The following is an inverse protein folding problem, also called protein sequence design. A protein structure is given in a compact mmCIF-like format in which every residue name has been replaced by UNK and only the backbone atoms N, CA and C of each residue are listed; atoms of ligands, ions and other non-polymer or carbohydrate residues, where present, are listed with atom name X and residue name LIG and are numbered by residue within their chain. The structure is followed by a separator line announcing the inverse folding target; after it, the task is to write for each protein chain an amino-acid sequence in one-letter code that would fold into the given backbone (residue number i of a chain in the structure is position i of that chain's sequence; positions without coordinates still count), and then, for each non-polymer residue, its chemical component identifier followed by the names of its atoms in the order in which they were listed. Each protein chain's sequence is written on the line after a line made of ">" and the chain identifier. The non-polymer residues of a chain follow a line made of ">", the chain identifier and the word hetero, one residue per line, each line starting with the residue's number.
data_IF_059247471017
#
_entry.id   IF_059247471017
#
_cell.length_a   1.000
_cell.length_b   1.000
_cell.length_c   1.000
_cell.angle_alpha   90.00
_cell.angle_beta   90.00
_cell.angle_gamma   90.00
#
_symmetry.space_group_name_H-M   'P 1'
#
loop_
_entity.id
_entity.type
_entity.pdbx_description
1 polymer ?
#
# COMPACT_ATOMS: atom_id res chain seq x y z
N UNK A 1 8.36 -8.55 -14.29
CA UNK A 1 8.75 -8.12 -13.50
C UNK A 1 10.25 -7.19 -14.38
N UNK A 2 9.89 -7.35 -15.95
CA UNK A 2 11.05 -7.26 -16.58
C UNK A 2 11.73 -5.98 -17.00
N UNK A 3 10.96 -4.99 -16.74
CA UNK A 3 12.02 -3.71 -16.23
C UNK A 3 12.21 -3.28 -15.35
N UNK A 4 12.47 -3.86 -14.18
CA UNK A 4 13.18 -4.00 -13.22
C UNK A 4 12.77 -3.11 -11.90
N UNK A 5 11.51 -2.95 -12.26
CA UNK A 5 10.17 -2.20 -11.45
C UNK A 5 9.74 -3.02 -10.30
N UNK A 6 9.38 -2.51 -9.14
CA UNK A 6 8.63 -3.32 -7.95
C UNK A 6 7.11 -3.22 -8.03
N UNK A 7 6.22 -4.16 -8.09
CA UNK A 7 4.86 -3.63 -8.59
C UNK A 7 4.73 -4.10 -7.15
N UNK A 8 3.47 -2.74 -7.00
CA UNK A 8 2.73 -2.70 -5.82
C UNK A 8 1.07 -2.52 -6.27
N UNK A 9 0.61 -2.75 -4.86
CA UNK A 9 -1.06 -2.86 -5.45
C UNK A 9 -1.11 -1.15 -4.44
N UNK A 10 -1.71 -0.28 -5.32
CA UNK A 10 -2.35 0.97 -4.45
C UNK A 10 -3.33 1.28 -3.93
N UNK A 11 -3.71 2.15 -3.53
CA UNK A 11 -4.76 2.42 -2.31
C UNK A 11 -5.89 1.35 -2.05
N UNK A 12 -5.18 0.00 -1.34
CA UNK A 12 -6.69 -1.20 -1.76
C UNK A 12 -7.58 -1.24 -1.43
N UNK A 13 -7.82 -0.12 -0.08
CA UNK A 13 -8.86 0.30 0.32
C UNK A 13 -10.15 1.05 -0.54
N UNK A 14 -9.98 1.41 -1.16
CA UNK A 14 -10.69 2.12 -2.19
C UNK A 14 -11.08 1.39 -3.15
N UNK A 15 -10.69 0.34 -3.47
CA UNK A 15 -11.25 -0.32 -4.46
C UNK A 15 -12.90 -1.27 -3.72
N UNK A 16 -13.55 -0.67 -2.63
CA UNK A 16 -14.68 -1.29 -2.34
C UNK A 16 -15.05 -3.09 -2.52
N UNK A 17 -14.22 -3.22 -2.27
CA UNK A 17 -13.61 -4.74 -2.20
C UNK A 17 -14.01 -5.83 -0.62
N UNK A 18 -14.44 -6.65 -0.59
CA UNK A 18 -14.66 -7.16 1.08
C UNK A 18 -13.27 -7.98 1.51
N UNK A 19 -13.22 -8.16 2.65
CA UNK A 19 -11.75 -8.53 3.04
C UNK A 19 -11.27 -9.97 1.85
N UNK A 20 -12.11 -10.94 1.78
CA UNK A 20 -12.59 -11.59 1.12
C UNK A 20 -11.67 -11.54 0.00
N UNK A 21 -12.48 -10.93 -0.84
CA UNK A 21 -11.97 -10.72 -2.46
C UNK A 21 -10.43 -9.61 -2.61
N UNK A 22 -10.62 -8.91 -1.27
CA UNK A 22 -9.11 -8.21 -0.95
C UNK A 22 -7.89 -9.46 -1.05
N UNK A 23 -7.67 -10.09 0.23
CA UNK A 23 -6.77 -11.40 -0.15
C UNK A 23 -6.62 -12.02 -1.11
N UNK A 24 -7.97 -12.72 -2.19
CA UNK A 24 -7.99 -13.03 -2.89
C UNK A 24 -6.97 -12.40 -4.09
N UNK A 25 -7.25 -11.24 -4.57
CA UNK A 25 -6.83 -10.11 -4.86
C UNK A 25 -4.93 -10.36 -4.98
N UNK A 26 -4.90 -10.10 -3.75
CA UNK A 26 -3.30 -10.59 -2.98
C UNK A 26 -2.73 -11.70 -3.42
N UNK A 27 -3.47 -12.40 -3.42
CA UNK A 27 -2.99 -14.09 -3.53
C UNK A 27 -2.75 -14.22 -5.39
N UNK A 28 -3.32 -13.52 -6.16
CA UNK A 28 -3.31 -13.42 -7.50
C UNK A 28 -2.10 -12.61 -7.87
N UNK A 29 -1.89 -11.51 -7.31
CA UNK A 29 -1.10 -10.66 -7.20
C UNK A 29 0.30 -11.14 -7.02
N UNK A 30 0.18 -11.92 -5.70
CA UNK A 30 1.95 -12.32 -5.51
C UNK A 30 2.12 -13.67 -6.36
N UNK A 31 0.88 -14.22 -6.85
CA UNK A 31 1.73 -15.36 -8.01
C UNK A 31 2.08 -15.11 -9.04
N UNK A 32 1.68 -13.64 -9.15
CA UNK A 32 1.79 -13.06 -10.40
C UNK A 32 3.09 -12.11 -10.43
N UNK A 33 3.84 -12.60 -9.21
CA UNK A 33 5.41 -11.41 -9.12
C UNK A 33 5.29 -10.16 -8.20
N UNK A 34 4.07 -9.96 -7.73
CA UNK A 34 4.00 -8.73 -7.18
C UNK A 34 4.67 -8.88 -5.60
N UNK A 35 5.01 -7.26 -4.96
CA UNK A 35 6.02 -7.57 -3.95
C UNK A 35 5.30 -6.56 -3.19
N UNK A 36 4.80 -5.88 -3.05
CA UNK A 36 4.27 -4.21 -2.18
C UNK A 36 2.83 -4.27 -2.15
N UNK A 37 2.26 -3.64 -1.42
CA UNK A 37 1.27 -3.12 -0.61
C UNK A 37 1.02 -1.32 -0.46
N UNK A 38 0.19 -0.89 -0.83
CA UNK A 38 0.06 0.50 -0.22
C UNK A 38 -0.12 0.62 1.21
N UNK A 39 0.70 0.50 2.28
CA UNK A 39 -0.10 0.67 3.83
C UNK A 39 -0.84 1.88 3.88
N UNK A 40 0.09 3.15 3.83
CA UNK A 40 -0.44 4.30 3.99
C UNK A 40 -0.68 5.08 3.00
N UNK A 41 -1.69 5.79 2.66
CA UNK A 41 -2.21 6.80 1.47
C UNK A 41 -2.90 7.66 2.13
N UNK A 42 -2.79 8.80 1.95
CA UNK A 42 -3.32 10.40 1.60
C UNK A 42 -4.11 10.37 3.56
N UNK A 43 -5.02 10.97 3.14
CA UNK A 43 -5.89 10.50 4.63
C UNK A 43 -6.69 9.78 4.90
N UNK A 44 -5.73 8.61 5.97
CA UNK A 44 -6.61 7.39 6.28
C UNK A 44 -6.55 7.12 7.77
N UNK A 45 -7.79 6.45 8.25
CA UNK A 45 -7.72 6.49 9.20
C UNK A 45 -6.87 5.54 10.30
N UNK A 46 -6.16 5.85 11.25
CA UNK A 46 -5.14 4.55 11.89
C UNK A 46 -5.44 2.87 11.95
N UNK A 47 -6.83 2.71 11.96
CA UNK A 47 -7.29 0.92 12.22
C UNK A 47 -7.41 0.84 10.78
N UNK A 48 -7.50 2.00 9.58
CA UNK A 48 -7.11 1.48 8.52
C UNK A 48 -5.94 1.11 7.31
N UNK A 49 -4.75 1.79 7.81
CA UNK A 49 -3.09 1.95 8.05
C UNK A 49 -2.59 0.14 9.02
N UNK A 50 -3.61 0.27 10.29
CA UNK A 50 -3.25 -1.04 10.77
C UNK A 50 -3.65 -2.27 9.83
N UNK A 51 -5.00 -2.21 9.54
CA UNK A 51 -5.38 -3.62 8.67
C UNK A 51 -4.76 -3.93 7.62
N UNK A 52 -4.06 -2.84 7.00
CA UNK A 52 -3.41 -3.18 5.93
C UNK A 52 -2.09 -3.67 5.99
N UNK A 53 -1.59 -2.90 7.32
CA UNK A 53 -0.08 -3.35 7.62
C UNK A 53 -0.35 -5.10 8.13
N UNK A 54 -1.34 -5.33 8.70
CA UNK A 54 -1.43 -6.59 9.08
C UNK A 54 -1.45 -7.55 8.14
N UNK A 55 -2.22 -6.94 6.87
CA UNK A 55 -2.12 -7.76 5.96
C UNK A 55 -0.82 -8.31 4.83
N UNK A 56 0.15 -6.85 4.55
CA UNK A 56 1.79 -6.77 4.40
C UNK A 56 2.20 -8.04 4.80
N UNK A 57 2.11 -7.84 6.73
CA UNK A 57 2.82 -8.28 7.36
C UNK A 57 2.44 -10.22 7.22
N UNK A 58 1.12 -10.41 6.72
CA UNK A 58 0.64 -11.40 6.69
C UNK A 58 0.94 -12.21 5.49
N UNK A 59 0.90 -11.07 4.09
CA UNK A 59 1.55 -11.87 2.70
C UNK A 59 2.75 -11.55 2.49
N UNK A 60 3.88 -11.47 4.00
CA UNK A 60 5.35 -10.92 3.48
C UNK A 60 5.25 -10.26 2.29
N UNK A 61 4.40 -8.94 1.89
CA UNK A 61 4.52 -7.68 1.15
C UNK A 61 5.35 -6.73 1.89
N UNK A 62 5.90 -5.90 0.98
CA UNK A 62 6.79 -4.59 1.20
C UNK A 62 6.10 -3.43 1.61
N UNK A 63 5.93 -3.03 2.34
CA UNK A 63 4.93 -1.70 2.53
C UNK A 63 5.25 -0.58 1.61
N UNK A 64 4.39 0.22 0.68
CA UNK A 64 4.57 1.19 0.33
C UNK A 64 3.64 2.33 0.85
N UNK A 65 3.83 3.58 0.59
CA UNK A 65 2.92 4.80 1.14
C UNK A 65 3.08 5.53 0.11
N UNK A 66 2.09 6.94 -0.12
CA UNK A 66 1.83 7.63 -0.78
C UNK A 66 0.76 8.61 0.12
N UNK A 67 1.28 9.91 -1.02
CA UNK A 67 -0.11 10.86 -0.44
C UNK A 67 -1.57 10.53 -1.49
N UNK A 68 -0.74 10.63 -2.29
CA UNK A 68 -2.43 10.45 -3.67
C UNK A 68 -2.79 11.85 -3.98
N UNK A 69 -2.03 12.81 -3.66
CA UNK A 69 -1.69 14.26 -4.45
C UNK A 69 -2.34 14.28 -5.88
N UNK A 70 -3.21 15.07 -6.28
CA UNK A 70 -3.74 15.65 -7.31
C UNK A 70 -4.03 17.37 -8.03
N UNK A 71 -3.56 17.79 -6.84
CA UNK A 71 -3.54 18.75 -6.99
C UNK A 71 -3.87 19.87 -5.56
N UNK A 72 -3.23 21.17 -5.72
CA UNK A 72 -3.64 22.45 -4.53
C UNK A 72 -4.86 22.75 -4.14
N UNK A 73 -5.64 22.67 -4.98
CA UNK A 73 -7.38 22.82 -4.84
C UNK A 73 -7.76 22.06 -3.83
N UNK A 74 -7.22 20.18 -4.13
CA UNK A 74 -7.96 19.42 -3.54
C UNK A 74 -7.44 19.36 -2.02
N UNK A 75 -8.13 19.47 -0.92
CA UNK A 75 -7.78 19.86 0.34
C UNK A 75 -8.31 18.45 1.30
N UNK A 76 -8.64 17.27 0.47
CA UNK A 76 -8.46 15.88 1.24
C UNK A 76 -7.13 15.16 1.22
N UNK A 77 -5.87 15.70 0.59
CA UNK A 77 -4.48 15.10 0.34
C UNK A 77 -3.36 16.17 0.25
N UNK A 78 -2.44 16.37 1.12
CA UNK A 78 -1.40 17.14 0.71
C UNK A 78 -0.25 16.58 0.23
N UNK A 79 0.45 16.67 -0.71
CA UNK A 79 1.71 16.63 -1.27
C UNK A 79 2.65 15.95 -0.01
N UNK A 80 3.07 14.89 0.48
CA UNK A 80 3.81 14.48 1.51
C UNK A 80 3.19 13.98 2.77
N UNK A 81 1.64 14.38 2.85
CA UNK A 81 0.79 14.34 3.85
C UNK A 81 0.24 12.48 3.91
N UNK A 82 0.86 11.93 4.81
CA UNK A 82 0.21 10.62 4.80
C UNK A 82 0.67 10.42 6.29
N UNK A 83 0.34 9.03 7.13
CA UNK A 83 0.53 8.74 8.12
C UNK A 83 2.25 7.60 7.62
N UNK A 84 2.65 7.85 9.23
CA UNK A 84 3.97 7.23 9.50
C UNK A 84 3.63 5.20 9.12
N UNK A 85 4.72 5.03 8.10
CA UNK A 85 4.23 3.45 8.20
C UNK A 85 4.77 2.97 9.79
N UNK A 86 3.94 1.83 10.20
CA UNK A 86 4.28 1.02 11.66
C UNK A 86 5.68 0.14 11.20
N UNK A 87 6.26 0.29 11.99
CA UNK A 87 7.95 -0.28 12.22
C UNK A 87 7.55 -2.06 12.20
N UNK A 88 6.45 -2.54 12.03
CA UNK A 88 6.46 -3.94 11.41
C UNK A 88 6.58 -3.91 10.30
N UNK A 89 6.52 -3.17 9.61
CA UNK A 89 6.20 -3.13 7.91
C UNK A 89 8.06 -2.57 7.39
N UNK A 90 7.89 -3.84 6.34
CA UNK A 90 9.31 -3.26 5.44
C UNK A 90 8.84 -2.34 4.66
N UNK A 91 9.84 -1.06 4.21
CA UNK A 91 9.52 -0.47 3.45
C UNK A 91 9.99 -0.86 1.57
N UNK A 92 9.35 -0.67 1.09
CA UNK A 92 9.50 -0.86 -0.22
C UNK A 92 10.89 -0.39 -1.01
N UNK A 93 10.89 0.74 -0.65
CA UNK A 93 12.80 1.27 -0.30
C UNK A 93 13.31 0.82 -0.09
N UNK A 94 13.27 0.18 0.77
CA UNK A 94 14.56 -0.94 1.31
C UNK A 94 15.28 -1.72 0.51
N UNK A 95 14.60 -2.20 -0.92
CA UNK A 95 15.33 -3.00 -1.74
C UNK A 95 15.83 -1.87 -3.09
N UNK A 96 15.88 -0.21 -2.74
CA UNK A 96 16.49 0.07 -3.88
C UNK A 96 17.65 0.79 -3.76
N UNK A 97 18.67 0.59 -4.83
CA UNK A 97 20.25 0.93 -4.62
C UNK A 97 20.36 2.48 -5.20
#
# INVERSE_FOLDING_TARGET
>A
IEAGGQAVIAHPLRYKMTGTKLRRLIDDFKTAGGQAIEVSSGHQHPDQLRNVAALAKHYELLASCGSDFHGPEQTWSELGRFLPLPASCKPVWSLWQ
#
